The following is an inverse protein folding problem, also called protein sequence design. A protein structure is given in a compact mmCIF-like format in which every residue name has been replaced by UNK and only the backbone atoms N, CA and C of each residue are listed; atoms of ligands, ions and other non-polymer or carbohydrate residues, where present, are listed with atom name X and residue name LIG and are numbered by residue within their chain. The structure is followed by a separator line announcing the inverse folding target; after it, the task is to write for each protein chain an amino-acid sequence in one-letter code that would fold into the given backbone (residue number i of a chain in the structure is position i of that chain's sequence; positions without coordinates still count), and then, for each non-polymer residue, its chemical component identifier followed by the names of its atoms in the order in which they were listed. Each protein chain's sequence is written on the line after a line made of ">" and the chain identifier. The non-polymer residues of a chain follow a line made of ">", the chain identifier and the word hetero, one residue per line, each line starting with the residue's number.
data_IF_510058631306
#
_entry.id   IF_510058631306
#
_cell.length_a   1.000
_cell.length_b   1.000
_cell.length_c   1.000
_cell.angle_alpha   90.00
_cell.angle_beta   90.00
_cell.angle_gamma   90.00
#
_symmetry.space_group_name_H-M   'P 1'
#
loop_
_entity.id
_entity.type
_entity.pdbx_description
1 polymer ?
#
# COMPACT_ATOMS: atom_id res chain seq x y z
N UNK A 1 2.83 -3.78 -16.56
CA UNK A 1 4.07 -3.65 -17.69
C UNK A 1 4.81 -4.85 -16.91
N UNK A 2 5.85 -5.54 -17.79
CA UNK A 2 6.90 -6.68 -17.73
C UNK A 2 8.21 -5.73 -18.10
N UNK A 3 9.09 -5.59 -16.84
CA UNK A 3 10.45 -5.39 -17.59
C UNK A 3 11.48 -6.44 -17.73
N UNK A 4 12.28 -6.75 -18.57
CA UNK A 4 12.70 -7.92 -18.76
C UNK A 4 14.40 -7.41 -18.71
N UNK A 5 15.45 -7.86 -19.10
CA UNK A 5 17.00 -7.63 -19.05
C UNK A 5 17.43 -8.83 -19.89
N UNK A 6 18.51 -8.82 -21.29
CA UNK A 6 19.16 -9.53 -22.13
C UNK A 6 20.37 -9.51 -20.79
N UNK A 7 21.79 -8.72 -21.25
CA UNK A 7 22.71 -8.64 -20.45
C UNK A 7 22.51 -6.79 -19.85
N UNK A 8 24.00 -6.78 -19.05
CA UNK A 8 24.09 -5.41 -18.70
C UNK A 8 23.21 -4.45 -18.27
N UNK A 9 22.59 -3.41 -19.03
CA UNK A 9 21.38 -2.06 -19.68
C UNK A 9 20.79 -2.51 -20.29
N UNK A 10 20.70 -3.67 -21.05
CA UNK A 10 19.99 -3.71 -22.26
C UNK A 10 18.62 -4.25 -21.68
N UNK A 11 17.55 -3.49 -21.25
CA UNK A 11 16.22 -3.53 -20.50
C UNK A 11 14.74 -3.59 -21.71
N UNK A 12 14.23 -4.37 -21.47
CA UNK A 12 12.63 -3.97 -22.51
C UNK A 12 11.47 -3.97 -21.60
N UNK A 13 10.49 -3.50 -22.38
CA UNK A 13 9.26 -3.46 -21.27
C UNK A 13 8.31 -4.09 -22.59
N UNK A 14 6.94 -4.55 -21.69
CA UNK A 14 6.20 -5.33 -22.52
C UNK A 14 4.62 -4.76 -21.66
N UNK A 15 3.53 -4.22 -21.92
CA UNK A 15 2.30 -3.56 -21.72
C UNK A 15 1.36 -4.73 -22.15
N UNK A 16 1.56 -5.47 -23.61
CA UNK A 16 0.98 -6.83 -23.94
C UNK A 16 0.96 -8.11 -23.16
N UNK A 17 1.02 -8.30 -22.08
CA UNK A 17 1.29 -9.48 -21.20
C UNK A 17 2.12 -10.33 -22.04
N UNK A 18 3.30 -9.80 -22.36
CA UNK A 18 4.79 -10.16 -22.79
C UNK A 18 4.57 -10.60 -24.50
N UNK A 19 4.14 -10.28 -24.73
CA UNK A 19 3.35 -10.69 -26.33
C UNK A 19 4.51 -9.66 -27.46
N UNK A 20 4.98 -8.55 -26.77
CA UNK A 20 6.00 -7.82 -27.75
C UNK A 20 6.80 -7.20 -26.82
N UNK A 21 7.44 -6.98 -26.86
CA UNK A 21 9.37 -5.75 -26.11
C UNK A 21 9.67 -5.23 -27.18
N UNK A 22 9.12 -3.90 -26.69
CA UNK A 22 10.28 -2.86 -26.95
C UNK A 22 11.73 -2.64 -25.83
N UNK A 23 12.37 -2.40 -26.37
CA UNK A 23 13.55 -1.31 -25.98
C UNK A 23 13.66 -0.28 -25.12
N UNK A 24 13.98 -0.29 -24.13
CA UNK A 24 14.02 1.45 -22.86
C UNK A 24 15.33 1.48 -23.49
N UNK A 25 16.27 0.56 -23.35
CA UNK A 25 18.31 1.11 -23.47
C UNK A 25 18.73 0.15 -24.26
N UNK A 26 19.38 0.42 -24.89
CA UNK A 26 21.06 -0.62 -25.26
C UNK A 26 22.01 -0.35 -24.85
N UNK A 27 22.80 -0.36 -24.03
CA UNK A 27 23.71 -0.07 -22.65
C UNK A 27 24.73 -1.26 -22.14
N UNK A 28 25.98 -1.11 -22.35
CA UNK A 28 26.73 -2.40 -22.31
C UNK A 28 27.53 -2.16 -20.45
N UNK A 29 26.93 -0.84 -19.80
CA UNK A 29 27.83 -0.86 -18.64
C UNK A 29 26.76 -2.00 -17.55
N UNK A 30 27.32 -1.67 -16.27
CA UNK A 30 26.68 -2.82 -15.01
C UNK A 30 27.15 -4.29 -15.68
N UNK A 31 26.40 -5.34 -14.99
CA UNK A 31 26.90 -6.84 -14.75
C UNK A 31 26.35 -7.29 -15.54
N UNK A 32 26.76 -9.11 -16.47
CA UNK A 32 26.01 -9.84 -17.23
C UNK A 32 24.48 -10.24 -16.66
N UNK A 33 24.51 -10.70 -15.44
CA UNK A 33 23.22 -10.47 -14.64
C UNK A 33 22.93 -9.32 -14.00
N UNK A 34 22.49 -8.30 -14.59
CA UNK A 34 22.51 -7.20 -14.15
C UNK A 34 21.61 -6.54 -12.70
N UNK A 35 21.42 -6.44 -11.65
CA UNK A 35 21.25 -5.90 -10.40
C UNK A 35 19.77 -5.18 -10.91
N UNK A 36 19.32 -5.04 -10.24
CA UNK A 36 17.90 -3.91 -10.87
C UNK A 36 16.74 -4.08 -9.37
N UNK A 37 16.13 -3.00 -9.46
CA UNK A 37 14.96 -2.60 -8.95
C UNK A 37 14.48 -1.34 -9.50
N UNK A 38 12.88 -2.08 -9.33
CA UNK A 38 11.92 -0.91 -9.81
C UNK A 38 11.28 -0.31 -8.64
N UNK A 39 11.06 0.91 -8.41
CA UNK A 39 10.55 1.98 -7.68
C UNK A 39 9.35 2.34 -8.28
N UNK A 40 7.88 1.45 -8.19
CA UNK A 40 6.54 1.30 -8.78
C UNK A 40 5.92 3.07 -8.68
N UNK A 41 5.99 3.54 -7.55
CA UNK A 41 5.95 4.94 -6.98
C UNK A 41 6.52 6.04 -7.13
N UNK A 42 7.71 6.14 -8.07
CA UNK A 42 8.33 7.03 -9.06
C UNK A 42 8.38 6.53 -10.02
N UNK A 43 8.21 5.41 -10.84
CA UNK A 43 7.94 5.03 -11.87
C UNK A 43 9.72 4.98 -12.81
N UNK A 44 11.06 4.80 -11.77
CA UNK A 44 12.05 4.67 -11.52
C UNK A 44 12.93 3.26 -11.85
N UNK A 45 13.09 2.44 -12.98
CA UNK A 45 14.11 1.77 -12.84
C UNK A 45 15.55 2.06 -12.48
N UNK A 46 16.07 1.31 -11.20
CA UNK A 46 17.49 1.86 -10.96
C UNK A 46 18.26 0.12 -11.13
N UNK A 47 19.84 0.40 -11.79
CA UNK A 47 20.24 -0.49 -12.45
C UNK A 47 21.71 -0.64 -12.33
N UNK A 48 22.02 -1.23 -11.76
CA UNK A 48 24.21 -1.07 -11.84
C UNK A 48 24.51 -0.68 -12.81
N UNK A 49 25.74 0.22 -12.67
CA UNK A 49 26.27 0.12 -14.22
C UNK A 49 27.76 0.74 -14.09
N UNK A 50 28.40 1.35 -12.82
CA UNK A 50 29.71 1.25 -12.37
C UNK A 50 30.14 1.36 -10.95
N UNK A 51 31.51 1.45 -10.96
CA UNK A 51 31.99 1.77 -8.92
C UNK A 51 31.12 2.66 -8.43
N UNK A 52 31.03 3.99 -8.98
CA UNK A 52 30.40 5.21 -8.62
C UNK A 52 29.13 5.77 -9.75
N UNK A 53 28.49 4.99 -10.20
CA UNK A 53 26.90 5.06 -10.45
C UNK A 53 26.07 3.95 -10.58
N UNK A 54 24.84 4.50 -10.70
CA UNK A 54 23.78 3.43 -10.76
C UNK A 54 22.81 4.47 -12.43
N UNK A 55 22.41 3.61 -12.72
CA UNK A 55 21.05 3.92 -14.33
C UNK A 55 20.40 3.91 -13.76
N UNK A 56 19.51 5.21 -14.16
CA UNK A 56 18.30 4.99 -14.17
C UNK A 56 17.19 5.00 -15.07
N UNK A 57 16.09 4.75 -15.51
CA UNK A 57 15.22 4.74 -16.24
C UNK A 57 14.19 5.24 -16.27
N UNK A 58 13.62 6.36 -16.59
CA UNK A 58 12.26 7.54 -15.68
C UNK A 58 11.11 7.23 -16.87
N UNK A 59 10.11 7.33 -15.73
CA UNK A 59 8.87 7.34 -16.72
C UNK A 59 8.40 5.85 -17.30
N UNK A 60 8.66 5.21 -16.59
CA UNK A 60 9.13 3.40 -17.61
C UNK A 60 7.70 3.18 -17.91
N UNK A 61 6.43 3.88 -17.40
CA UNK A 61 5.20 2.95 -17.71
C UNK A 61 4.85 4.24 -19.09
N UNK A 62 5.81 5.21 -19.32
CA UNK A 62 5.33 6.10 -20.41
C UNK A 62 6.27 6.49 -21.39
N UNK A 63 6.45 8.13 -21.19
CA UNK A 63 7.55 8.33 -22.01
C UNK A 63 9.00 9.18 -21.31
N UNK A 64 9.68 7.36 -21.66
CA UNK A 64 10.89 6.85 -20.68
C UNK A 64 11.91 7.78 -21.12
N UNK A 65 12.82 8.13 -20.51
CA UNK A 65 14.15 8.56 -20.46
C UNK A 65 15.21 7.72 -19.23
N UNK A 66 16.68 8.00 -19.70
CA UNK A 66 17.73 7.26 -19.02
C UNK A 66 18.80 8.34 -18.65
N UNK A 67 19.06 8.35 -17.62
CA UNK A 67 20.20 9.05 -17.08
C UNK A 67 20.86 7.80 -15.98
N UNK A 68 22.38 8.73 -15.66
CA UNK A 68 23.20 8.22 -14.46
C UNK A 68 23.35 8.75 -13.94
N UNK A 69 22.69 8.14 -12.23
CA UNK A 69 23.04 9.14 -10.92
C UNK A 69 24.08 8.53 -10.36
N UNK A 70 25.18 10.04 -10.02
CA UNK A 70 26.58 9.63 -9.57
C UNK A 70 26.52 9.64 -7.86
N UNK A 71 27.24 8.20 -7.90
CA UNK A 71 27.35 8.04 -6.32
C UNK A 71 28.53 7.37 -6.47
N UNK A 72 29.26 7.13 -5.16
CA UNK A 72 31.03 7.37 -4.92
C UNK A 72 30.40 5.73 -3.91
N UNK A 73 30.51 4.75 -4.56
CA UNK A 73 29.98 3.62 -3.69
C UNK A 73 31.90 2.94 -3.38
N UNK A 74 32.31 2.97 -4.74
CA UNK A 74 33.56 2.36 -4.30
C UNK A 74 33.95 1.03 -5.25
N UNK A 75 33.05 0.31 -5.06
CA UNK A 75 32.62 -1.11 -6.32
C UNK A 75 31.22 -0.85 -6.70
N UNK A 76 31.12 -1.71 -7.50
CA UNK A 76 29.97 -1.99 -8.38
C UNK A 76 28.40 -2.48 -7.71
N UNK A 77 28.08 -2.00 -8.09
CA UNK A 77 26.47 -2.75 -6.92
C UNK A 77 25.97 -4.11 -7.46
N UNK A 78 26.02 -4.71 -6.60
CA UNK A 78 25.63 -6.13 -6.47
C UNK A 78 23.98 -6.36 -6.11
N UNK A 79 23.33 -5.42 -5.03
CA UNK A 79 21.80 -5.40 -5.28
C UNK A 79 21.57 -4.12 -4.94
N UNK A 80 20.63 -4.09 -5.43
CA UNK A 80 19.54 -2.63 -5.88
C UNK A 80 18.06 -3.11 -5.04
N UNK A 81 17.60 -2.08 -3.71
CA UNK A 81 16.46 -2.85 -3.34
C UNK A 81 15.92 -0.74 -3.14
N UNK A 82 14.49 -0.63 -4.13
CA UNK A 82 13.95 0.56 -3.75
C UNK A 82 13.13 0.39 -2.42
N UNK A 83 12.99 1.80 -1.19
CA UNK A 83 12.02 1.29 -0.24
C UNK A 83 10.54 1.33 -0.79
N UNK A 84 10.10 0.17 0.38
CA UNK A 84 8.57 0.38 0.23
C UNK A 84 7.71 1.65 0.96
N UNK A 85 9.08 2.09 1.90
CA UNK A 85 8.74 2.98 2.97
C UNK A 85 8.57 4.66 3.27
N UNK A 86 10.00 4.48 2.34
CA UNK A 86 10.36 6.64 1.66
C UNK A 86 10.44 6.23 0.42
N UNK A 87 9.65 7.15 -0.23
CA UNK A 87 9.60 7.76 -1.56
C UNK A 87 11.42 7.99 -1.85
N UNK A 88 11.28 7.69 -3.44
CA UNK A 88 12.69 8.31 -3.98
C UNK A 88 14.56 7.67 -2.90
N UNK A 89 13.96 6.95 -1.80
CA UNK A 89 14.82 5.91 -1.15
C UNK A 89 15.40 4.88 -1.82
N UNK A 90 16.80 4.52 -2.13
CA UNK A 90 16.97 2.96 -2.62
C UNK A 90 18.05 2.80 -1.44
N UNK A 91 18.43 1.43 -1.37
CA UNK A 91 19.52 0.36 -0.55
C UNK A 91 20.52 -0.13 -1.86
N UNK A 92 21.75 0.36 -1.67
CA UNK A 92 22.90 -0.44 -2.72
C UNK A 92 23.95 -1.04 -2.27
N UNK A 93 23.67 -2.60 -1.83
CA UNK A 93 25.21 -3.61 -1.57
C UNK A 93 25.90 -3.37 -3.03
N UNK A 94 27.16 -3.74 -2.55
CA UNK A 94 28.46 -3.98 -3.22
C UNK A 94 28.96 -5.31 -3.49
N UNK A 95 29.97 -5.67 -4.49
CA UNK A 95 30.61 -6.78 -4.67
C UNK A 95 31.71 -6.69 -3.83
N UNK A 96 31.59 -5.59 -2.79
CA UNK A 96 32.99 -5.87 -1.67
C UNK A 96 32.59 -5.49 -0.41
N UNK A 97 31.02 -5.26 -0.07
CA UNK A 97 30.71 -5.86 0.71
C UNK A 97 29.81 -4.19 1.76
N UNK A 98 30.38 -3.40 0.92
CA UNK A 98 30.15 -2.07 1.24
C UNK A 98 28.28 -2.09 1.08
N UNK A 99 27.38 -1.31 1.97
CA UNK A 99 25.94 -1.15 2.05
C UNK A 99 25.70 0.85 1.96
N UNK A 100 25.04 1.24 1.06
CA UNK A 100 24.86 2.76 1.11
C UNK A 100 23.33 2.54 1.06
N UNK A 101 22.79 3.45 1.85
CA UNK A 101 21.67 4.22 1.46
C UNK A 101 21.52 5.11 1.10
N UNK A 102 20.67 5.48 -0.07
CA UNK A 102 20.70 6.54 -1.26
C UNK A 102 19.03 6.91 -1.32
N UNK A 103 19.26 8.89 -0.36
CA UNK A 103 18.18 9.71 -1.04
C UNK A 103 18.29 10.83 -1.76
N UNK A 104 17.03 10.72 -1.93
CA UNK A 104 16.53 11.59 -3.70
C UNK A 104 17.17 11.14 -4.53
N UNK A 105 17.02 9.61 -4.54
CA UNK A 105 17.45 8.85 -5.81
C UNK A 105 17.05 9.63 -7.00
N UNK A 106 15.93 9.84 -7.08
CA UNK A 106 14.91 10.39 -8.63
C UNK A 106 15.67 11.81 -8.87
N UNK A 107 16.38 12.20 -8.10
CA UNK A 107 16.89 13.68 -8.29
C UNK A 107 18.10 14.01 -9.06
N UNK A 108 18.49 15.01 -9.47
CA UNK A 108 19.90 15.47 -9.69
C UNK A 108 21.21 15.48 -8.61
N UNK A 109 20.58 15.76 -7.46
CA UNK A 109 21.57 15.24 -6.40
C UNK A 109 21.45 14.88 -5.25
N UNK A 110 21.40 13.35 -5.90
CA UNK A 110 21.55 11.99 -4.70
C UNK A 110 22.38 12.38 -3.34
N UNK A 111 21.83 11.94 -2.09
CA UNK A 111 22.44 11.43 -0.84
C UNK A 111 22.77 10.50 -1.04
N UNK A 112 24.21 10.34 -0.68
CA UNK A 112 24.46 8.77 -0.22
C UNK A 112 25.38 9.08 1.23
N UNK A 113 24.91 7.69 1.72
CA UNK A 113 25.28 7.50 3.47
C UNK A 113 25.59 6.04 3.37
N UNK A 114 26.84 5.86 3.53
CA UNK A 114 27.34 4.41 4.34
C UNK A 114 27.02 4.33 5.23
N UNK A 115 26.52 2.73 4.67
CA UNK A 115 25.88 2.07 6.81
C UNK A 115 25.97 0.69 6.64
N UNK A 116 27.71 0.29 5.67
CA UNK A 116 28.16 -0.71 6.38
C UNK A 116 28.71 -1.00 7.61
N UNK A 117 28.11 -2.50 7.90
CA UNK A 117 28.39 -2.90 9.27
C UNK A 117 29.82 -3.01 9.72
N UNK A 118 30.50 -2.25 10.81
CA UNK A 118 32.28 -2.67 11.17
C UNK A 118 32.10 -4.54 10.86
N UNK A 119 31.61 -4.88 11.38
CA UNK A 119 31.55 -6.72 11.06
C UNK A 119 31.29 -7.26 9.99
N UNK A 120 31.31 -6.35 9.01
CA UNK A 120 30.86 -6.81 7.81
C UNK A 120 31.96 -7.70 6.69
N UNK A 121 31.69 -9.16 6.27
CA UNK A 121 32.70 -9.36 5.51
C UNK A 121 32.92 -8.59 4.61
N UNK A 122 34.17 -8.75 3.73
CA UNK A 122 34.61 -7.97 2.10
C UNK A 122 33.86 -9.41 1.71
N UNK A 123 32.64 -9.53 1.23
CA UNK A 123 32.04 -10.31 0.48
C UNK A 123 31.33 -9.92 -0.17
N UNK A 124 30.57 -10.64 -0.97
CA UNK A 124 29.24 -10.46 -2.30
C UNK A 124 27.97 -10.35 -1.45
N UNK A 125 27.26 -8.74 -1.46
CA UNK A 125 25.87 -8.59 -1.04
C UNK A 125 25.26 -9.42 -2.14
N UNK A 126 24.59 -10.45 -1.44
CA UNK A 126 23.53 -10.66 -2.98
C UNK A 126 21.94 -10.01 -2.56
N UNK A 127 21.44 -10.16 -1.68
CA UNK A 127 20.51 -9.01 -1.27
C UNK A 127 20.52 -8.15 -0.03
N UNK A 128 19.59 -6.72 -0.52
CA UNK A 128 19.13 -6.31 0.71
C UNK A 128 17.89 -6.09 0.87
N UNK A 129 17.15 -6.79 2.11
CA UNK A 129 15.64 -7.19 2.06
C UNK A 129 15.38 -6.20 3.08
N UNK A 130 14.19 -5.46 3.07
CA UNK A 130 13.55 -4.41 4.03
C UNK A 130 12.52 -5.43 4.94
N UNK A 131 12.44 -4.82 6.41
CA UNK A 131 11.68 -5.66 7.03
C UNK A 131 10.19 -4.82 7.51
N UNK A 132 9.71 -4.16 8.33
CA UNK A 132 8.42 -4.10 8.77
C UNK A 132 8.73 -2.29 8.16
N UNK A 133 9.55 -1.53 7.94
CA UNK A 133 10.42 -0.35 7.70
C UNK A 133 11.53 0.06 7.14
N UNK A 134 11.88 0.76 7.03
CA UNK A 134 13.60 1.42 6.54
C UNK A 134 14.60 1.47 7.96
N UNK A 135 13.86 1.35 8.72
CA UNK A 135 15.07 0.77 9.81
C UNK A 135 14.95 -0.55 10.10
N UNK A 136 14.30 -1.49 9.89
CA UNK A 136 15.03 -3.05 9.46
C UNK A 136 14.90 -3.62 8.29
N UNK A 137 16.41 -4.23 8.30
CA UNK A 137 17.16 -4.83 7.38
C UNK A 137 17.56 -5.92 7.55
N UNK A 138 17.20 -6.63 6.41
CA UNK A 138 18.26 -7.67 6.07
C UNK A 138 19.53 -8.07 5.19
N UNK A 139 21.11 -7.97 5.59
CA UNK A 139 21.68 -8.41 4.42
C UNK A 139 22.37 -9.33 4.79
N UNK A 140 22.40 -9.85 3.55
CA UNK A 140 22.75 -11.19 2.71
C UNK A 140 24.28 -11.21 2.20
N UNK A 141 25.01 -12.03 2.65
CA UNK A 141 26.34 -12.09 1.63
C UNK A 141 26.23 -13.79 1.22
N UNK A 142 26.70 -13.91 -0.05
CA UNK A 142 26.90 -15.02 -0.36
C UNK A 142 28.36 -15.54 -1.21
N UNK A 143 29.23 -16.14 -0.35
CA UNK A 143 30.56 -16.53 -0.14
C UNK A 143 30.60 -18.18 0.84
N UNK A 144 31.54 -19.11 1.22
CA UNK A 144 31.89 -19.50 1.84
C UNK A 144 32.57 -19.12 2.66
N UNK A 145 32.72 -19.52 3.96
CA UNK A 145 33.65 -19.09 5.22
C UNK A 145 33.50 -18.06 5.49
N UNK A 146 31.89 -17.26 5.82
CA UNK A 146 31.72 -15.93 5.81
C UNK A 146 30.65 -15.90 6.43
N UNK A 147 30.10 -14.51 7.92
CA UNK A 147 29.12 -14.53 8.36
C UNK A 147 28.08 -14.06 7.27
N UNK A 148 27.30 -14.56 6.80
CA UNK A 148 26.35 -14.46 5.79
C UNK A 148 24.90 -13.32 5.70
N UNK A 149 24.45 -13.64 7.22
CA UNK A 149 23.14 -13.25 7.95
C UNK A 149 24.12 -11.53 8.70
N UNK A 150 23.16 -10.63 8.61
CA UNK A 150 23.05 -9.14 9.15
C UNK A 150 22.01 -8.44 8.91
N UNK A 151 21.52 -8.18 10.68
CA UNK A 151 19.88 -7.84 10.81
C UNK A 151 20.32 -6.27 11.37
N UNK A 152 19.26 -5.43 11.52
CA UNK A 152 19.31 -4.19 11.75
C UNK A 152 18.27 -3.65 12.24
N UNK A 153 17.77 -3.64 13.15
CA UNK A 153 16.55 -2.32 13.71
C UNK A 153 16.53 -0.84 13.77
N UNK A 154 17.85 -0.15 13.26
CA UNK A 154 18.04 0.92 13.87
C UNK A 154 18.48 1.40 12.15
N UNK A 155 17.82 1.26 11.55
CA UNK A 155 18.43 1.66 9.73
C UNK A 155 20.08 1.65 9.61
N UNK A 156 20.38 0.46 10.01
CA UNK A 156 22.09 0.48 9.64
C UNK A 156 22.81 0.45 10.71
N UNK A 157 22.30 1.64 11.58
CA UNK A 157 23.27 2.21 12.88
C UNK A 157 24.01 1.19 13.63
N UNK A 158 23.15 0.03 13.73
CA UNK A 158 24.18 -1.37 14.57
C UNK A 158 23.53 -2.73 13.74
N UNK A 159 24.32 -3.28 13.84
CA UNK A 159 24.14 -4.24 13.00
C UNK A 159 24.18 -6.09 13.87
N UNK A 160 23.62 -6.75 13.48
CA UNK A 160 23.87 -8.20 14.31
C UNK A 160 24.04 -9.29 13.65
N UNK A 161 24.83 -10.57 13.76
CA UNK A 161 24.65 -11.38 12.63
C UNK A 161 23.11 -12.19 13.48
N UNK A 162 23.13 -13.22 12.12
CA UNK A 162 22.08 -13.57 12.64
C UNK A 162 22.41 -15.39 11.52
N UNK A 163 23.55 -15.29 11.65
CA UNK A 163 23.85 -16.65 11.39
C UNK A 163 23.43 -17.96 11.92
N UNK A 164 23.18 -17.78 13.14
CA UNK A 164 22.41 -18.84 13.88
C UNK A 164 23.47 -20.35 14.24
N UNK A 165 22.84 -21.46 13.56
CA UNK A 165 23.50 -22.45 13.10
C UNK A 165 23.81 -22.95 11.91
N UNK A 166 23.14 -22.22 10.92
CA UNK A 166 22.97 -22.16 9.42
C UNK A 166 24.43 -22.96 8.78
N UNK A 167 24.69 -23.75 8.09
CA UNK A 167 25.90 -24.99 7.78
C UNK A 167 26.32 -23.79 6.76
N UNK A 168 27.48 -23.86 6.94
CA UNK A 168 28.79 -22.99 5.84
C UNK A 168 28.13 -23.62 4.46
N UNK A 169 27.63 -22.07 3.62
CA UNK A 169 26.88 -21.98 2.18
C UNK A 169 27.11 -20.99 1.97
N UNK A 170 27.07 -20.26 0.33
CA UNK A 170 26.31 -19.57 -0.26
C UNK A 170 24.76 -18.99 0.04
N UNK A 171 25.17 -18.27 1.01
CA UNK A 171 23.04 -17.42 0.81
C UNK A 171 22.91 -16.42 -0.40
N UNK A 172 21.93 -16.16 -1.21
CA UNK A 172 21.28 -15.52 -2.44
C UNK A 172 20.48 -14.55 -2.04
N UNK A 173 19.13 -15.00 -0.94
CA UNK A 173 18.29 -14.27 -1.07
C UNK A 173 18.09 -14.40 0.29
N UNK A 174 16.97 -13.67 0.32
CA UNK A 174 16.28 -13.48 2.41
C UNK A 174 14.49 -12.90 2.02
N UNK A 175 13.45 -13.25 2.39
CA UNK A 175 12.25 -12.74 2.56
C UNK A 175 11.99 -12.49 3.96
N UNK A 176 11.23 -12.12 4.76
CA UNK A 176 10.34 -11.89 5.54
C UNK A 176 9.36 -12.55 5.29
N UNK A 177 8.83 -13.19 6.27
CA UNK A 177 7.05 -13.86 6.63
C UNK A 177 6.51 -11.41 6.52
N UNK A 178 5.62 -11.02 5.61
CA UNK A 178 4.70 -9.97 5.70
C UNK A 178 4.14 -9.99 7.38
N UNK A 179 3.63 -11.25 7.40
CA UNK A 179 2.83 -10.94 8.49
C UNK A 179 3.23 -11.63 9.81
N UNK A 180 4.57 -12.26 10.02
CA UNK A 180 5.45 -12.36 10.92
C UNK A 180 7.03 -11.97 10.51
N UNK A 181 7.40 -10.69 11.08
CA UNK A 181 8.61 -10.50 10.89
C UNK A 181 9.96 -11.41 11.78
N UNK A 182 9.41 -12.12 12.11
CA UNK A 182 10.33 -13.08 12.88
C UNK A 182 10.37 -14.26 11.89
N UNK A 183 9.47 -14.56 10.96
CA UNK A 183 10.02 -15.71 10.15
C UNK A 183 10.68 -15.31 9.17
N UNK A 184 11.48 -16.17 8.77
CA UNK A 184 12.79 -15.51 7.73
C UNK A 184 12.63 -16.63 6.90
N UNK A 185 12.78 -16.52 5.52
CA UNK A 185 13.13 -18.02 4.59
C UNK A 185 14.47 -17.23 3.95
N UNK A 186 15.42 -18.13 3.53
CA UNK A 186 16.77 -18.04 2.72
C UNK A 186 17.15 -18.79 1.66
N UNK A 187 16.92 -18.20 0.20
CA UNK A 187 17.23 -19.36 -0.94
C UNK A 187 19.25 -19.79 -0.36
N UNK A 188 19.43 -20.24 -0.55
CA UNK A 188 21.02 -20.57 -0.42
C UNK A 188 21.19 -21.97 -1.76
N UNK A 189 22.59 -22.53 -1.93
CA UNK A 189 22.76 -23.52 -3.04
C UNK A 189 22.60 -24.97 -2.59
N UNK A 190 21.90 -24.99 -1.42
CA UNK A 190 21.19 -26.70 -1.19
C UNK A 190 19.64 -26.62 -1.02
N UNK A 191 18.96 -25.11 -1.40
CA UNK A 191 17.40 -25.31 -1.40
C UNK A 191 16.97 -23.61 -0.48
N UNK A 192 15.70 -23.99 0.09
CA UNK A 192 15.62 -22.95 1.45
C UNK A 192 15.57 -23.31 2.56
N UNK A 193 16.18 -22.71 3.34
CA UNK A 193 16.30 -22.57 4.63
C UNK A 193 15.43 -21.44 5.67
N UNK A 194 14.65 -21.95 6.57
CA UNK A 194 13.85 -21.19 7.25
C UNK A 194 14.64 -20.93 8.97
N UNK A 195 13.72 -20.21 9.78
CA UNK A 195 14.12 -19.52 10.64
C UNK A 195 12.65 -19.25 11.24
N UNK A 196 11.91 -19.43 12.52
CA UNK A 196 10.60 -19.34 12.67
C UNK A 196 10.87 -17.83 13.86
N UNK A 197 11.69 -17.96 14.32
CA UNK A 197 12.11 -17.18 14.97
C UNK A 197 13.69 -16.16 14.88
N UNK A 198 13.85 -15.25 14.24
CA UNK A 198 14.49 -14.32 13.92
C UNK A 198 14.82 -13.09 15.09
N UNK A 199 14.10 -13.08 15.78
CA UNK A 199 14.36 -11.93 17.16
C UNK A 199 15.40 -12.37 18.33
N UNK A 200 15.67 -14.01 18.21
CA UNK A 200 16.97 -14.20 19.47
C UNK A 200 18.41 -14.09 18.46
N UNK A 201 18.94 -13.98 19.40
CA UNK A 201 20.45 -13.67 19.05
C UNK A 201 21.20 -14.51 18.37
N UNK A 202 20.49 -15.72 18.40
CA UNK A 202 21.37 -17.30 17.61
C UNK A 202 19.92 -18.12 17.12
N UNK A 203 19.44 -17.92 15.45
CA UNK A 203 18.52 -18.35 15.34
C UNK A 203 18.65 -20.09 14.88
N UNK A 204 17.40 -20.56 14.89
CA UNK A 204 18.04 -22.27 14.96
C UNK A 204 17.55 -22.18 12.63
N UNK A 205 18.49 -22.81 12.26
CA UNK A 205 18.11 -22.72 10.63
C UNK A 205 17.41 -24.28 10.52
N UNK A 206 16.22 -24.41 9.34
CA UNK A 206 16.03 -25.69 9.14
C UNK A 206 15.56 -26.01 7.57
N UNK A 207 15.98 -26.65 7.26
CA UNK A 207 15.64 -27.18 5.68
C UNK A 207 14.00 -27.04 5.30
N UNK A 208 14.06 -26.24 4.18
CA UNK A 208 12.08 -25.96 4.24
C UNK A 208 12.09 -26.48 2.77
N UNK A 209 12.58 -28.03 2.07
CA UNK A 209 12.66 -28.03 0.88
C UNK A 209 11.59 -29.12 0.38
N UNK A 210 10.13 -28.87 1.37
CA UNK A 210 9.14 -29.71 0.96
C UNK A 210 8.76 -29.79 -0.78
N UNK A 211 8.80 -30.63 -1.90
CA UNK A 211 8.41 -30.57 -3.09
C UNK A 211 9.96 -29.95 -3.70
N UNK A 212 10.40 -29.50 -3.13
CA UNK A 212 11.89 -28.57 -3.51
C UNK A 212 13.01 -30.15 -3.53
N UNK A 213 14.01 -29.69 -5.02
CA UNK A 213 14.85 -30.70 -4.85
C UNK A 213 16.31 -30.16 -3.97
N UNK A 214 16.84 -30.32 -3.28
CA UNK A 214 18.29 -30.32 -3.11
C UNK A 214 19.26 -29.17 -4.37
N UNK A 215 18.53 -28.04 -4.44
CA UNK A 215 19.06 -27.17 -6.00
C UNK A 215 19.33 -25.58 -5.37
N UNK A 216 20.36 -25.56 -5.98
CA UNK A 216 20.52 -23.83 -5.60
C UNK A 216 19.37 -23.22 -5.87
N UNK A 217 18.94 -22.46 -4.87
CA UNK A 217 18.23 -21.20 -5.45
C UNK A 217 18.87 -19.88 -5.50
N UNK A 218 18.53 -18.94 -6.43
CA UNK A 218 18.85 -17.67 -7.10
C UNK A 218 18.52 -16.99 -6.28
N UNK A 219 17.12 -16.49 -6.62
CA UNK A 219 15.91 -15.65 -6.02
C UNK A 219 14.86 -16.19 -5.25
N UNK A 220 14.29 -15.29 -4.76
CA UNK A 220 13.03 -15.25 -3.43
C UNK A 220 11.98 -14.28 -4.13
N UNK A 221 10.52 -14.60 -4.30
CA UNK A 221 10.04 -13.38 -4.68
C UNK A 221 8.60 -13.38 -3.54
N UNK A 222 7.75 -12.98 -3.35
CA UNK A 222 6.68 -12.80 -2.74
C UNK A 222 6.01 -11.90 -3.18
N UNK A 223 4.35 -12.37 -3.59
CA UNK A 223 3.46 -11.94 -4.37
C UNK A 223 2.41 -10.89 -2.94
N UNK A 224 2.62 -9.95 -2.66
CA UNK A 224 1.99 -9.09 -1.59
C UNK A 224 -0.05 -9.64 -1.70
N UNK A 225 -0.45 -9.67 -2.69
CA UNK A 225 -1.67 -9.86 -2.75
C UNK A 225 -2.22 -10.94 -1.75
N UNK A 226 -1.72 -12.30 -2.15
CA UNK A 226 -1.87 -13.49 -1.78
C UNK A 226 -1.03 -14.40 -0.73
N UNK A 227 0.46 -14.03 -0.60
CA UNK A 227 1.49 -14.52 0.05
C UNK A 227 2.36 -15.30 -0.99
N UNK A 228 2.09 -15.22 -1.90
CA UNK A 228 2.29 -16.72 -2.49
C UNK A 228 4.21 -16.38 -2.85
N UNK A 229 4.74 -17.30 -1.98
CA UNK A 229 6.35 -17.20 -2.56
C UNK A 229 6.79 -17.69 -3.47
N UNK A 230 7.73 -17.30 -4.66
CA UNK A 230 8.51 -18.27 -5.49
C UNK A 230 9.65 -18.75 -5.63
N UNK A 231 10.15 -19.36 -5.72
CA UNK A 231 11.86 -19.64 -5.82
C UNK A 231 12.18 -19.71 -7.39
N UNK A 232 13.47 -18.99 -7.47
CA UNK A 232 14.06 -19.33 -8.74
C UNK A 232 14.91 -19.99 -8.47
N UNK A 233 15.29 -21.15 -9.55
CA UNK A 233 15.82 -22.32 -9.18
C UNK A 233 16.97 -22.66 -10.15
N UNK A 234 18.64 -22.92 -10.10
CA UNK A 234 19.53 -23.35 -11.01
C UNK A 234 19.28 -24.11 -11.60
N UNK A 235 18.41 -23.89 -12.78
CA UNK A 235 18.52 -25.63 -13.93
C UNK A 235 17.03 -26.45 -13.68
N UNK A 236 16.14 -25.78 -12.89
CA UNK A 236 14.95 -26.91 -12.10
C UNK A 236 13.87 -25.50 -12.56
N UNK A 237 13.98 -24.68 -12.67
CA UNK A 237 12.42 -23.74 -13.13
C UNK A 237 12.51 -23.34 -12.07
N UNK A 238 11.13 -22.95 -11.58
CA UNK A 238 10.38 -22.30 -10.71
C UNK A 238 9.69 -23.54 -9.93
N UNK A 239 9.70 -22.78 -8.54
CA UNK A 239 8.83 -23.58 -7.35
C UNK A 239 7.98 -23.03 -6.24
N UNK A 240 7.17 -22.88 -6.39
CA UNK A 240 6.13 -21.86 -5.17
C UNK A 240 5.57 -22.51 -4.15
N UNK A 241 5.56 -21.90 -3.22
CA UNK A 241 4.78 -22.20 -1.66
C UNK A 241 3.64 -20.99 -1.05
N UNK A 242 2.51 -21.42 -0.33
CA UNK A 242 1.75 -20.30 0.01
C UNK A 242 1.79 -20.13 1.35
N UNK A 243 3.13 -21.00 2.18
CA UNK A 243 3.45 -21.13 3.74
C UNK A 243 3.40 -19.76 4.68
N UNK A 244 3.93 -18.57 3.69
CA UNK A 244 3.68 -16.97 4.12
C UNK A 244 2.22 -16.63 4.01
N UNK A 245 1.12 -17.32 2.82
CA UNK A 245 -0.10 -17.13 3.03
C UNK A 245 -0.61 -16.52 4.62
N UNK A 246 -0.75 -15.77 4.80
CA UNK A 246 -1.57 -15.51 6.02
C UNK A 246 -2.50 -16.57 6.03
N UNK A 247 -2.87 -17.23 7.42
CA UNK A 247 -3.84 -18.29 7.49
C UNK A 247 -5.16 -17.42 7.26
N UNK A 248 -5.42 -17.71 6.23
CA UNK A 248 -6.29 -17.00 5.52
C UNK A 248 -7.66 -16.58 6.84
N UNK A 249 -7.47 -15.84 7.68
CA UNK A 249 -8.77 -15.09 8.57
C UNK A 249 -9.43 -14.54 7.04
N UNK A 250 -10.73 -15.16 6.77
CA UNK A 250 -11.58 -14.84 5.63
C UNK A 250 -11.79 -13.41 5.86
N UNK A 251 -11.29 -12.49 5.18
CA UNK A 251 -12.09 -11.12 5.18
C UNK A 251 -13.43 -11.27 5.92
N UNK A 252 -13.70 -11.05 7.14
CA UNK A 252 -14.46 -10.61 7.74
C UNK A 252 -15.38 -9.31 7.36
N UNK A 253 -15.82 -8.89 6.00
CA UNK A 253 -16.87 -8.24 6.23
C UNK A 253 -17.72 -7.57 6.95
N UNK A 254 -16.76 -7.05 8.21
CA UNK A 254 -17.15 -7.16 9.71
C UNK A 254 -17.56 -5.19 9.06
N UNK A 255 -18.94 -4.95 9.48
CA UNK A 255 -19.91 -3.84 9.23
C UNK A 255 -19.83 -3.44 10.17
N UNK A 256 -18.53 -2.49 10.46
CA UNK A 256 -18.18 -1.49 11.45
C UNK A 256 -19.28 -0.66 12.03
N UNK A 257 -20.06 -0.02 10.76
CA UNK A 257 -21.35 1.10 11.19
C UNK A 257 -21.66 0.86 9.56
N UNK A 258 -22.89 0.65 9.69
CA UNK A 258 -24.32 0.64 8.49
C UNK A 258 -25.05 1.36 9.61
N UNK A 259 -25.90 2.43 8.59
CA UNK A 259 -26.80 2.79 8.95
C UNK A 259 -27.93 2.94 7.78
N UNK A 260 -29.43 2.80 8.00
CA UNK A 260 -30.55 2.59 6.63
C UNK A 260 -31.65 3.42 7.19
N UNK A 261 -31.59 4.41 8.26
CA UNK A 261 -32.78 5.12 8.89
C UNK A 261 -33.84 4.05 9.44
N UNK A 262 -34.18 2.95 9.20
CA UNK A 262 -34.89 1.88 8.99
C UNK A 262 -35.77 2.46 10.98
N UNK A 263 -35.10 2.31 12.00
CA UNK A 263 -35.15 2.42 13.30
C UNK A 263 -35.82 3.91 13.75
N UNK A 264 -35.56 4.62 12.70
CA UNK A 264 -35.89 5.85 13.37
C UNK A 264 -38.07 6.31 12.89
N UNK A 265 -38.79 7.25 13.59
CA UNK A 265 -39.94 6.93 13.18
C UNK A 265 -39.92 7.66 11.83
N UNK A 266 -41.05 7.41 11.17
CA UNK A 266 -41.43 7.99 9.57
C UNK A 266 -41.36 9.75 9.91
N UNK A 267 -40.85 10.23 9.00
CA UNK A 267 -40.23 11.88 9.24
C UNK A 267 -40.06 12.62 10.41
N UNK A 268 -39.16 11.77 11.04
CA UNK A 268 -38.62 12.16 12.20
C UNK A 268 -37.37 13.03 11.81
N UNK A 269 -37.60 14.58 12.35
CA UNK A 269 -36.43 15.45 11.69
C UNK A 269 -35.81 16.02 13.09
N UNK A 270 -35.82 15.16 14.20
CA UNK A 270 -35.22 15.31 15.42
C UNK A 270 -34.87 13.76 16.20
N UNK A 271 -34.14 13.75 17.43
CA UNK A 271 -33.94 12.31 18.06
C UNK A 271 -33.23 11.25 17.08
N UNK A 272 -32.77 11.47 15.82
CA UNK A 272 -32.04 10.44 14.85
C UNK A 272 -30.79 9.59 15.88
N UNK A 273 -31.28 9.01 16.87
CA UNK A 273 -30.41 8.36 17.29
C UNK A 273 -28.97 9.15 17.98
N UNK A 274 -27.60 8.65 17.55
CA UNK A 274 -26.77 9.87 18.00
C UNK A 274 -26.26 10.37 16.83
N UNK A 275 -27.33 10.67 15.81
CA UNK A 275 -26.58 11.36 14.95
C UNK A 275 -26.93 12.90 15.06
N UNK A 276 -25.61 14.22 15.15
CA UNK A 276 -25.79 15.65 15.31
C UNK A 276 -26.11 16.26 14.32
N UNK A 277 -27.71 16.51 14.46
CA UNK A 277 -28.52 18.01 13.33
C UNK A 277 -27.74 19.04 13.78
N UNK A 278 -27.28 20.02 12.22
CA UNK A 278 -26.91 21.49 12.86
C UNK A 278 -27.61 21.89 11.81
N UNK A 279 -28.57 23.16 11.78
CA UNK A 279 -28.72 23.60 10.96
C UNK A 279 -28.45 25.07 10.81
N UNK A 280 -27.39 25.79 10.41
CA UNK A 280 -26.47 26.89 10.29
C UNK A 280 -27.58 28.22 9.99
N UNK A 281 -28.70 27.81 8.93
CA UNK A 281 -28.96 28.75 8.07
C UNK A 281 -30.48 28.79 8.43
N UNK A 282 -30.76 28.04 9.54
CA UNK A 282 -32.44 28.74 9.89
C UNK A 282 -33.50 28.43 9.02
N UNK A 283 -32.80 27.80 8.18
CA UNK A 283 -34.57 28.40 6.94
C UNK A 283 -35.57 27.11 7.00
N UNK A 284 -36.79 27.46 6.63
CA UNK A 284 -37.40 26.72 6.27
C UNK A 284 -37.70 25.65 5.07
N UNK A 285 -37.84 25.04 5.26
CA UNK A 285 -37.41 23.68 4.30
C UNK A 285 -38.97 23.75 3.34
N UNK A 286 -38.91 23.78 2.10
CA UNK A 286 -40.18 23.70 0.93
C UNK A 286 -40.92 22.52 1.12
N UNK A 287 -42.21 22.52 1.16
CA UNK A 287 -42.68 21.08 1.26
C UNK A 287 -43.14 21.18 -0.42
N UNK A 288 -43.74 19.63 -0.25
CA UNK A 288 -43.97 18.88 -1.56
C UNK A 288 -45.77 19.24 -1.91
N UNK A 289 -45.67 19.77 -3.36
CA UNK A 289 -47.06 20.21 -3.69
C UNK A 289 -48.07 19.13 -4.18
N UNK A 290 -47.67 18.07 -4.44
CA UNK A 290 -48.51 16.96 -4.71
C UNK A 290 -48.83 15.33 -3.39
N UNK A 291 -47.61 15.43 -2.38
CA UNK A 291 -47.45 14.47 -1.40
C UNK A 291 -47.47 15.57 0.08
N UNK A 292 -48.76 15.43 0.85
CA UNK A 292 -48.37 15.59 1.99
C UNK A 292 -47.78 14.48 3.28
N UNK A 293 -47.65 15.01 4.21
CA UNK A 293 -46.48 14.40 4.61
C UNK A 293 -46.03 14.92 6.31
N UNK A 294 -46.21 14.43 7.25
CA UNK A 294 -45.47 14.56 8.44
C UNK A 294 -44.66 15.56 8.68
N UNK A 295 -44.57 16.74 9.32
CA UNK A 295 -42.85 17.87 9.36
C UNK A 295 -42.68 18.28 8.05
N UNK A 296 -43.75 18.26 7.02
CA UNK A 296 -43.33 19.33 6.01
C UNK A 296 -43.00 20.34 6.22
N UNK A 297 -42.24 21.42 5.60
CA UNK A 297 -41.74 22.39 6.00
C UNK A 297 -40.83 22.62 7.40
N UNK A 298 -40.10 21.66 7.49
CA UNK A 298 -39.74 21.84 8.77
C UNK A 298 -38.41 22.85 8.87
N UNK A 299 -38.14 23.41 9.78
CA UNK A 299 -36.58 24.24 10.11
C UNK A 299 -35.90 23.30 10.99
N UNK A 300 -34.62 22.80 9.69
CA UNK A 300 -33.32 21.88 10.61
C UNK A 300 -33.09 21.09 9.76
N UNK A 301 -31.76 20.45 9.76
CA UNK A 301 -31.10 20.04 8.43
C UNK A 301 -31.94 18.57 7.26
N UNK A 302 -32.46 17.77 7.65
CA UNK A 302 -32.85 16.59 7.35
C UNK A 302 -34.20 15.92 8.08
N UNK A 303 -34.70 15.52 7.00
CA UNK A 303 -35.79 14.72 7.36
C UNK A 303 -35.91 12.72 7.16
N UNK A 304 -35.87 11.64 8.19
CA UNK A 304 -36.18 10.50 8.37
C UNK A 304 -37.91 10.42 7.05
N UNK A 305 -37.82 10.11 5.49
CA UNK A 305 -38.67 10.32 5.08
C UNK A 305 -38.95 8.67 4.53
N UNK A 306 -40.39 8.32 4.41
CA UNK A 306 -41.32 7.05 3.75
C UNK A 306 -41.66 7.18 2.88
N UNK A 307 -41.69 7.06 2.14
CA UNK A 307 -42.01 7.47 0.50
C UNK A 307 -43.88 6.14 0.68
N UNK A 308 -43.96 5.51 0.95
CA UNK A 308 -44.95 4.91 1.31
C UNK A 308 -46.29 5.60 2.09
N UNK A 309 -45.84 6.35 3.30
CA UNK A 309 -46.47 6.92 4.19
C UNK A 309 -46.79 8.36 3.87
N UNK A 310 -46.37 8.99 2.85
CA UNK A 310 -46.76 10.34 2.15
C UNK A 310 -48.27 10.17 1.44
N UNK A 311 -49.10 10.77 1.10
CA UNK A 311 -50.60 11.24 1.27
C UNK A 311 -51.28 12.01 0.14
N UNK A 312 -51.27 11.32 -1.10
CA UNK A 312 -51.34 10.36 -1.52
C UNK A 312 -49.46 10.06 -1.62
N UNK A 313 -49.54 8.42 -1.55
CA UNK A 313 -48.58 7.64 -1.32
C UNK A 313 -47.69 7.98 -2.37
N UNK A 314 -45.99 8.27 -2.62
CA UNK A 314 -45.34 8.84 -3.18
C UNK A 314 -44.11 7.58 -3.95
N UNK A 315 -44.34 6.34 -3.12
CA UNK A 315 -43.81 4.89 -3.50
C UNK A 315 -43.70 4.80 -4.95
N UNK A 316 -42.75 4.29 -5.89
CA UNK A 316 -42.69 4.37 -7.26
C UNK A 316 -42.21 5.67 -8.20
N UNK A 317 -41.51 6.85 -7.44
CA UNK A 317 -41.18 8.03 -7.82
C UNK A 317 -39.93 8.14 -7.83
N UNK A 318 -39.52 9.62 -8.20
CA UNK A 318 -37.97 10.16 -7.61
C UNK A 318 -37.84 10.11 -6.67
N UNK A 319 -38.51 10.24 -5.42
CA UNK A 319 -38.19 10.06 -4.02
C UNK A 319 -37.82 8.57 -3.55
N UNK A 320 -37.93 7.62 -4.01
CA UNK A 320 -38.10 6.36 -3.80
C UNK A 320 -36.77 6.29 -2.89
N UNK A 321 -36.11 5.31 -2.20
CA UNK A 321 -35.19 5.30 -1.26
C UNK A 321 -34.22 3.90 -2.01
N UNK A 322 -33.00 3.94 -1.92
CA UNK A 322 -31.82 3.55 -2.77
C UNK A 322 -32.05 1.89 -1.79
N UNK A 323 -32.14 1.67 -0.49
CA UNK A 323 -32.96 0.30 0.26
C UNK A 323 -33.40 0.72 1.05
N UNK A 324 -34.71 0.08 1.55
CA UNK A 324 -35.59 -0.31 2.52
C UNK A 324 -36.72 0.48 2.44
N UNK A 325 -37.35 0.91 3.63
CA UNK A 325 -38.75 1.84 3.10
C UNK A 325 -38.51 3.19 3.76
N UNK A 326 -37.14 4.02 4.12
CA UNK A 326 -36.59 4.95 4.67
C UNK A 326 -35.99 5.51 4.64
N UNK A 327 -35.33 6.50 4.36
CA UNK A 327 -34.00 7.25 4.25
C UNK A 327 -33.83 8.38 4.56
N UNK A 328 -32.89 9.01 4.66
CA UNK A 328 -32.52 10.46 4.69
C UNK A 328 -32.39 10.90 3.85
N UNK A 329 -33.15 12.68 3.97
CA UNK A 329 -33.72 13.74 3.00
C UNK A 329 -33.31 14.74 3.22
N UNK A 330 -32.83 15.69 2.31
CA UNK A 330 -32.56 17.28 2.29
C UNK A 330 -33.23 17.78 1.83
N UNK A 331 -34.25 18.31 2.08
CA UNK A 331 -35.27 19.24 1.33
C UNK A 331 -34.63 20.61 1.30
N UNK A 332 -34.84 21.48 -0.11
CA UNK A 332 -34.09 22.86 -0.08
C UNK A 332 -34.74 23.91 0.82
N UNK A 333 -34.21 24.03 1.53
CA UNK A 333 -34.35 25.39 2.40
C UNK A 333 -34.43 26.66 1.81
N UNK A 334 -35.16 27.73 1.90
CA UNK A 334 -35.30 28.80 1.45
C UNK A 334 -36.77 29.86 1.43
N UNK A 335 -38.05 28.61 1.73
CA UNK A 335 -39.36 29.56 1.81
C UNK A 335 -38.66 30.41 3.04
N UNK A 336 -39.56 31.52 2.92
CA UNK A 336 -39.19 33.04 3.51
C UNK A 336 -38.07 34.26 4.02
N UNK A 337 -37.46 33.61 2.92
CA UNK A 337 -36.58 34.88 2.58
C UNK A 337 -34.90 34.50 3.60
N UNK A 338 -34.07 33.34 3.68
CA UNK A 338 -32.93 32.58 4.01
C UNK A 338 -31.86 32.53 2.98
N UNK A 339 -30.88 33.28 2.90
CA UNK A 339 -29.64 33.09 2.37
C UNK A 339 -29.15 31.73 1.90
N UNK A 340 -29.04 31.09 -0.08
CA UNK A 340 -28.36 30.59 -0.23
C UNK A 340 -27.26 30.76 -0.08
N UNK A 341 -26.53 29.66 -0.06
CA UNK A 341 -26.43 28.10 -0.10
C UNK A 341 -27.34 27.42 1.43
N UNK A 342 -27.79 26.17 0.92
CA UNK A 342 -27.91 25.85 2.07
C UNK A 342 -27.09 25.35 3.23
N UNK A 343 -27.11 25.65 4.04
CA UNK A 343 -25.80 25.07 5.25
C UNK A 343 -26.24 23.94 6.20
N UNK A 344 -26.27 22.95 6.09
CA UNK A 344 -26.76 21.89 7.09
C UNK A 344 -25.60 20.83 7.02
N UNK A 345 -25.59 20.28 8.53
CA UNK A 345 -24.83 19.10 8.69
C UNK A 345 -25.82 18.12 9.11
N UNK A 346 -25.49 17.11 9.01
CA UNK A 346 -25.71 15.74 9.23
C UNK A 346 -23.99 15.22 9.63
N UNK A 347 -24.27 14.90 11.24
CA UNK A 347 -23.00 14.20 11.92
C UNK A 347 -23.34 13.04 12.04
N UNK A 348 -22.30 11.94 11.85
CA UNK A 348 -22.55 10.31 12.27
C UNK A 348 -22.07 10.33 13.63
N UNK A 349 -22.27 9.39 14.69
CA UNK A 349 -21.59 8.81 15.18
C UNK A 349 -20.58 8.55 15.68
N UNK A 350 -19.70 8.82 16.47
CA UNK A 350 -18.15 8.54 16.63
C UNK A 350 -18.09 7.26 15.98
N UNK A 351 -17.49 6.68 14.86
CA UNK A 351 -17.16 5.65 15.01
C UNK A 351 -15.71 5.06 14.95
N UNK A 352 -15.53 4.59 15.64
CA UNK A 352 -14.07 4.08 16.25
C UNK A 352 -12.98 2.67 15.45
N UNK A 353 -12.37 3.52 14.30
CA UNK A 353 -11.97 1.61 13.83
C UNK A 353 -11.12 1.13 14.94
N UNK A 354 -11.36 -0.19 14.94
CA UNK A 354 -10.90 -1.51 15.67
C UNK A 354 -9.47 -1.29 14.92
N UNK A 355 -8.72 -2.48 16.00
CA UNK A 355 -7.66 -2.49 15.15
C UNK A 355 -7.45 -2.79 13.56
N UNK A 356 -7.79 -2.28 12.50
CA UNK A 356 -7.84 -2.17 11.56
C UNK A 356 -6.85 -2.03 10.52
N UNK A 357 -6.13 -2.64 9.31
CA UNK A 357 -5.16 -2.22 8.44
C UNK A 357 -5.63 -0.50 7.56
N UNK A 358 -7.09 -1.00 7.16
CA UNK A 358 -7.54 -0.34 6.31
C UNK A 358 -9.34 -0.35 6.58
N UNK A 359 -9.39 0.67 5.87
CA UNK A 359 -10.85 1.04 6.29
C UNK A 359 -11.45 1.67 4.81
N UNK A 360 -13.36 1.43 4.89
CA UNK A 360 -13.38 2.11 3.47
C UNK A 360 -15.25 2.91 4.12
N UNK A 361 -15.68 3.94 3.60
CA UNK A 361 -16.75 4.72 3.89
C UNK A 361 -17.35 4.80 2.58
N UNK A 362 -18.70 4.58 2.17
CA UNK A 362 -19.22 4.43 1.30
C UNK A 362 -20.98 4.84 1.50
N UNK A 363 -21.61 5.09 0.93
CA UNK A 363 -22.90 5.90 0.86
C UNK A 363 -23.55 5.91 -0.40
N UNK A 364 -24.94 6.01 -0.40
CA UNK A 364 -25.29 5.92 -1.81
C UNK A 364 -26.46 7.71 -1.82
N UNK A 365 -26.06 7.85 -3.03
CA UNK A 365 -26.80 9.34 -2.63
C UNK A 365 -27.12 9.61 -4.33
N UNK A 366 -28.86 10.79 -4.47
CA UNK A 366 -28.75 10.96 -5.58
C UNK A 366 -29.84 12.03 -5.56
N UNK A 367 -29.86 12.90 -6.83
CA UNK A 367 -30.62 14.53 -6.47
C UNK A 367 -32.19 13.58 -6.85
N UNK A 368 -33.24 14.37 -6.37
CA UNK A 368 -34.42 14.24 -6.59
C UNK A 368 -35.10 14.63 -8.26
N UNK A 369 -34.22 15.70 -8.71
CA UNK A 369 -34.49 16.51 -9.74
C UNK A 369 -33.16 17.09 -10.11
N UNK A 370 -33.23 16.90 -11.28
CA UNK A 370 -31.76 18.16 -11.93
C UNK A 370 -32.38 19.43 -12.44
N UNK A 371 -33.98 19.81 -12.52
CA UNK A 371 -34.01 21.30 -12.86
C UNK A 371 -33.86 22.05 -12.53
N UNK A 372 -33.40 22.09 -11.52
CA UNK A 372 -32.53 23.14 -10.71
C UNK A 372 -30.63 23.16 -10.53
N UNK A 373 -30.62 22.06 -11.71
CA UNK A 373 -29.00 21.63 -11.67
C UNK A 373 -29.10 20.12 -10.54
N UNK A 374 -28.09 18.74 -10.51
CA UNK A 374 -27.84 18.29 -9.65
C UNK A 374 -27.17 18.56 -8.11
N UNK A 375 -28.12 18.10 -7.14
CA UNK A 375 -27.39 18.40 -5.73
C UNK A 375 -25.95 17.94 -5.46
N UNK A 376 -24.83 18.78 -4.51
CA UNK A 376 -23.65 18.22 -4.10
C UNK A 376 -23.74 18.37 -2.41
N UNK A 377 -23.02 17.62 -2.37
CA UNK A 377 -22.94 17.09 -0.65
C UNK A 377 -21.14 17.19 -0.53
N UNK A 378 -20.88 17.67 0.35
CA UNK A 378 -19.94 17.97 0.43
C UNK A 378 -19.96 17.13 1.82
N UNK A 379 -18.76 16.19 2.02
CA UNK A 379 -18.26 14.74 2.48
C UNK A 379 -16.66 15.87 3.35
N UNK A 380 -16.73 15.46 4.71
CA UNK A 380 -15.83 15.93 5.85
C UNK A 380 -15.62 14.87 7.26
N UNK A 381 -14.35 15.06 7.26
CA UNK A 381 -14.17 14.12 8.37
C UNK A 381 -12.99 14.94 9.61
N UNK A 382 -13.64 14.24 11.03
CA UNK A 382 -12.74 15.03 12.02
C UNK A 382 -12.46 13.96 12.85
N UNK A 383 -11.45 13.96 13.54
CA UNK A 383 -10.73 13.32 14.69
C UNK A 383 -10.44 13.98 16.12
N UNK A 384 -11.00 15.12 15.81
CA UNK A 384 -10.80 15.91 17.07
C UNK A 384 -12.28 16.92 17.96
N UNK A 385 -12.85 16.38 16.92
CA UNK A 385 -14.37 16.39 18.03
C UNK A 385 -15.28 16.39 17.06
N UNK A 386 -17.19 17.46 17.55
CA UNK A 386 -18.00 17.37 16.66
C UNK A 386 -18.45 18.37 16.23
N UNK A 387 -17.52 20.00 16.75
CA UNK A 387 -17.67 21.20 16.04
C UNK A 387 -17.88 20.79 14.75
N UNK A 388 -18.57 21.69 14.02
CA UNK A 388 -18.60 22.26 12.60
C UNK A 388 -17.10 22.49 12.14
N UNK A 389 -16.25 23.41 13.15
CA UNK A 389 -14.70 23.93 12.38
C UNK A 389 -13.75 22.39 12.63
N UNK A 390 -14.13 21.62 13.71
CA UNK A 390 -13.43 20.28 13.55
C UNK A 390 -13.20 19.45 12.42
N UNK A 391 -14.20 19.81 11.36
CA UNK A 391 -14.05 18.68 10.48
C UNK A 391 -13.31 19.01 9.00
N UNK A 392 -12.44 18.10 7.92
CA UNK A 392 -11.84 18.88 7.12
C UNK A 392 -12.49 17.85 6.17
N UNK A 393 -13.22 19.08 4.79
CA UNK A 393 -13.68 18.49 3.93
C UNK A 393 -12.84 17.71 2.72
N UNK A 394 -13.12 16.42 2.44
CA UNK A 394 -12.17 15.56 1.77
C UNK A 394 -12.97 15.14 0.52
N UNK A 395 -14.55 15.60 0.01
CA UNK A 395 -15.06 15.51 -1.48
C UNK A 395 -16.24 16.52 -1.85
#
# INVERSE_FOLDING_TARGET
>A
YQITSYIYNNWRISSDGGSSFTALTDDNTGRFINPADYDDNADILYSAANADSIKRIHDVSGSYYSDYMSVAMGAKASHIRASDYSANVIYVGTSSGNLYKISNANSSSPSSTEITGTSFPTAWISCVELGASDSEILVIFSNFGVTSIWYSVDAGLTWVSKEGDLPDMPVRWALFNPDNRNEVILATDIGVWSTDDLSVSSPAWTASNSGLANVRVDMLQIRGSDGLVTAATFGRGLFSTDDFASSTISPTNDTLFSETFESYSDFAISSIGEWLIIDNDGGTAYGHTIYDFFNEGYIGSAIIFNPSQTNPSSLGTSLDTYSGSKGLYFFTSGANGTTTPNDDWMISPEISPAAVSECFFSFWAKSNTDSYGLERLQIAVSTTGTNVDDFNIIS
#
